data_IF_018554223685
#
_entry.id   IF_018554223685
#
_cell.length_a   1.000
_cell.length_b   1.000
_cell.length_c   1.000
_cell.angle_alpha   90.00
_cell.angle_beta   90.00
_cell.angle_gamma   90.00
#
_symmetry.space_group_name_H-M   'P 1'
#
loop_
_entity.id
_entity.type
_entity.pdbx_description
1 polymer ?
#
# COMPACT_ATOMS: atom_id res chain seq x y z
N UNK A 1 -35.19 11.29 12.71
CA UNK A 1 -36.82 11.24 12.30
C UNK A 1 -36.88 12.41 11.37
N UNK A 2 -36.85 11.86 9.79
CA UNK A 2 -36.17 12.80 8.48
C UNK A 2 -37.70 13.54 8.03
N UNK A 3 -38.70 13.13 8.59
CA UNK A 3 -40.13 13.33 8.07
C UNK A 3 -41.27 14.69 8.05
N UNK A 4 -39.59 15.81 8.40
CA UNK A 4 -39.74 16.92 8.59
C UNK A 4 -38.55 18.09 8.23
N UNK A 5 -37.40 17.23 7.50
CA UNK A 5 -36.09 17.84 7.80
C UNK A 5 -36.34 18.47 6.57
N UNK A 6 -35.58 20.23 6.51
CA UNK A 6 -35.37 20.93 5.43
C UNK A 6 -34.36 20.42 4.22
N UNK A 7 -34.46 20.67 3.07
CA UNK A 7 -33.63 19.62 2.03
C UNK A 7 -31.53 20.07 2.03
N UNK A 8 -31.76 21.62 3.46
CA UNK A 8 -30.40 21.87 3.61
C UNK A 8 -30.29 20.73 4.49
N UNK A 9 -31.18 20.05 6.01
CA UNK A 9 -30.24 19.09 6.59
C UNK A 9 -30.29 18.02 5.73
N UNK A 10 -30.74 17.82 5.29
CA UNK A 10 -30.59 16.40 4.21
C UNK A 10 -29.32 16.21 3.46
N UNK A 11 -29.42 17.73 2.88
CA UNK A 11 -27.93 17.55 2.26
C UNK A 11 -26.94 17.31 2.82
N UNK A 12 -26.82 18.19 4.42
CA UNK A 12 -26.00 18.13 5.34
C UNK A 12 -25.22 16.88 5.96
N UNK A 13 -26.44 16.15 6.16
CA UNK A 13 -26.57 14.47 6.71
C UNK A 13 -25.88 13.68 5.17
N UNK A 14 -26.10 13.43 4.30
CA UNK A 14 -25.58 13.34 2.75
C UNK A 14 -24.20 13.44 3.25
N UNK A 15 -24.24 14.79 2.58
CA UNK A 15 -22.17 15.17 3.49
C UNK A 15 -21.46 14.45 4.11
N UNK A 16 -22.45 14.24 5.53
CA UNK A 16 -21.74 13.75 6.81
C UNK A 16 -21.41 12.06 6.09
N UNK A 17 -22.23 11.29 5.93
CA UNK A 17 -21.83 9.99 5.74
C UNK A 17 -21.46 9.90 4.76
N UNK A 18 -21.11 10.36 3.13
CA UNK A 18 -20.49 10.87 2.45
C UNK A 18 -18.52 10.78 2.59
N UNK A 19 -18.47 11.50 4.37
CA UNK A 19 -16.90 11.88 4.86
C UNK A 19 -16.85 10.20 5.80
N UNK A 20 -17.68 9.86 6.24
CA UNK A 20 -17.71 8.84 7.18
C UNK A 20 -17.07 7.72 6.43
N UNK A 21 -17.94 7.23 4.88
CA UNK A 21 -17.55 6.48 4.61
C UNK A 21 -16.31 6.63 3.44
N UNK A 22 -15.73 7.64 3.03
CA UNK A 22 -14.80 8.23 2.85
C UNK A 22 -13.48 7.46 3.62
N UNK A 23 -14.10 8.09 4.98
CA UNK A 23 -12.86 7.73 6.21
C UNK A 23 -12.44 6.43 6.04
N UNK A 24 -13.78 5.64 6.17
CA UNK A 24 -14.04 4.00 5.90
C UNK A 24 -12.77 3.46 5.09
N UNK A 25 -13.08 3.61 3.59
CA UNK A 25 -12.64 3.86 2.26
C UNK A 25 -10.74 4.00 2.37
N UNK A 26 -10.88 5.37 2.80
CA UNK A 26 -9.62 6.05 2.76
C UNK A 26 -8.56 4.45 3.44
N UNK A 27 -9.17 4.64 4.84
CA UNK A 27 -8.36 3.73 5.34
C UNK A 27 -7.77 2.23 4.87
N UNK A 28 -8.97 1.59 4.09
CA UNK A 28 -8.05 0.58 3.63
C UNK A 28 -7.53 0.63 2.34
N UNK A 29 -7.90 2.03 1.72
CA UNK A 29 -7.50 2.03 0.26
C UNK A 29 -5.73 2.55 0.48
N UNK A 30 -5.42 2.73 1.90
CA UNK A 30 -3.88 2.93 2.34
C UNK A 30 -3.24 1.83 2.11
N UNK A 31 -3.97 0.39 2.57
CA UNK A 31 -2.98 -0.49 2.73
C UNK A 31 -3.19 -1.50 1.31
N UNK A 32 -3.34 -0.66 0.01
CA UNK A 32 -3.72 -1.16 -1.21
C UNK A 32 -2.17 -0.25 -1.49
N UNK A 33 -2.21 1.07 -1.26
CA UNK A 33 -1.16 1.81 -1.70
C UNK A 33 0.57 1.34 -1.13
N UNK A 34 0.05 1.26 0.07
CA UNK A 34 1.30 0.04 0.97
C UNK A 34 2.33 -0.48 0.14
N UNK A 35 1.23 -1.08 -0.46
CA UNK A 35 1.70 -2.69 -1.74
C UNK A 35 2.03 -1.91 -3.02
N UNK A 36 1.82 -0.59 -3.35
CA UNK A 36 1.39 -0.45 -4.63
C UNK A 36 3.17 0.77 -4.21
N UNK A 37 3.84 1.08 -3.26
CA UNK A 37 4.44 1.78 -2.78
C UNK A 37 5.74 0.70 -2.52
N UNK A 38 5.62 -0.01 -1.94
CA UNK A 38 6.40 -1.08 -1.94
C UNK A 38 7.28 -1.82 -3.19
N UNK A 39 6.07 -2.00 -4.03
CA UNK A 39 6.29 -2.63 -5.04
C UNK A 39 6.97 -1.27 -5.68
N UNK A 40 6.82 -0.61 -6.38
CA UNK A 40 7.66 1.02 -6.97
C UNK A 40 9.06 0.84 -6.45
N UNK A 41 8.96 0.79 -4.82
CA UNK A 41 10.50 0.99 -4.66
C UNK A 41 11.10 -0.41 -5.00
N UNK A 42 10.44 -1.27 -4.88
CA UNK A 42 11.21 -3.20 -5.09
C UNK A 42 11.43 -2.67 -6.45
N UNK A 43 10.70 -2.39 -7.67
CA UNK A 43 11.17 -2.29 -9.06
C UNK A 43 11.92 -1.26 -9.05
N UNK A 44 12.17 0.00 -8.33
CA UNK A 44 13.40 0.59 -8.54
C UNK A 44 14.24 0.22 -8.25
N UNK A 45 14.79 -0.17 -6.89
CA UNK A 45 15.68 -0.49 -6.84
C UNK A 45 16.47 -1.64 -7.17
N UNK A 46 15.91 -2.39 -8.34
CA UNK A 46 16.26 -3.86 -9.08
C UNK A 46 16.75 -3.26 -10.20
N UNK A 47 16.22 -2.10 -10.58
CA UNK A 47 16.51 -1.85 -12.24
C UNK A 47 15.63 -2.11 -12.95
N UNK A 48 14.39 -3.02 -12.42
CA UNK A 48 13.52 -3.26 -13.49
C UNK A 48 12.68 -2.19 -13.88
N UNK A 49 12.25 -1.10 -12.78
CA UNK A 49 11.52 -0.32 -13.48
C UNK A 49 11.46 0.27 -14.75
N UNK A 50 12.66 0.61 -15.34
CA UNK A 50 13.30 0.86 -16.37
C UNK A 50 12.97 -0.43 -17.75
N UNK A 51 13.55 -1.35 -17.39
CA UNK A 51 13.24 -2.37 -18.51
C UNK A 51 11.92 -3.09 -19.04
N UNK A 52 11.18 -2.79 -17.87
CA UNK A 52 9.60 -2.66 -18.50
C UNK A 52 8.32 -1.48 -18.31
N UNK A 53 9.26 -0.49 -18.01
CA UNK A 53 8.60 0.40 -18.00
C UNK A 53 7.73 1.25 -18.88
N UNK A 54 8.92 1.27 -20.37
CA UNK A 54 8.34 2.04 -21.84
C UNK A 54 7.58 1.02 -22.68
N UNK A 55 6.53 1.69 -22.51
CA UNK A 55 5.50 1.61 -23.56
C UNK A 55 4.64 0.14 -23.91
N UNK A 56 4.40 -0.45 -23.27
CA UNK A 56 3.45 -1.39 -22.63
C UNK A 56 1.95 -0.79 -22.33
N UNK A 57 1.80 -0.32 -21.59
CA UNK A 57 0.44 0.10 -20.82
C UNK A 57 0.30 1.64 -20.18
N UNK A 58 -1.31 2.15 -20.91
CA UNK A 58 -1.87 3.62 -20.14
C UNK A 58 -0.90 4.18 -18.96
N UNK A 59 -0.36 3.27 -18.19
CA UNK A 59 -0.16 3.40 -16.96
C UNK A 59 1.14 2.99 -16.40
N UNK A 60 2.03 3.66 -16.42
CA UNK A 60 3.53 2.64 -16.14
C UNK A 60 4.00 2.21 -14.63
N UNK A 61 2.86 1.74 -14.27
CA UNK A 61 3.22 0.43 -12.88
C UNK A 61 3.90 -0.13 -12.86
N UNK A 62 4.96 -0.25 -12.44
CA UNK A 62 5.97 -1.44 -12.43
C UNK A 62 5.27 -2.77 -12.19
N UNK A 63 5.69 -3.53 -12.81
CA UNK A 63 4.92 -5.18 -12.51
C UNK A 63 5.08 -5.64 -11.23
N UNK A 64 6.12 -5.28 -10.12
CA UNK A 64 6.02 -5.54 -9.13
C UNK A 64 4.99 -4.83 -8.60
N UNK A 65 4.54 -3.96 -8.29
CA UNK A 65 3.98 -3.06 -8.29
C UNK A 65 2.29 -3.67 -8.24
N UNK A 66 2.26 -4.15 -9.17
CA UNK A 66 0.91 -4.61 -9.68
C UNK A 66 1.01 -6.28 -9.68
N UNK A 67 1.80 -6.65 -9.31
CA UNK A 67 1.68 -8.08 -8.44
C UNK A 67 1.72 -8.30 -7.44
N UNK A 68 2.05 -7.13 -6.72
CA UNK A 68 1.68 -7.36 -5.12
C UNK A 68 0.14 -6.64 -4.98
N UNK A 69 -0.33 -5.90 -5.79
CA UNK A 69 -1.07 -5.16 -5.44
C UNK A 69 -2.13 -6.30 -5.99
N UNK A 70 -2.58 -7.07 -7.27
CA UNK A 70 -3.40 -7.79 -7.20
C UNK A 70 -3.38 -8.78 -6.54
N UNK A 71 -2.00 -9.35 -6.20
CA UNK A 71 -1.71 -10.53 -5.35
C UNK A 71 -2.30 -10.05 -3.56
N UNK A 72 -2.28 -8.88 -3.35
CA UNK A 72 -2.99 -8.72 -1.96
C UNK A 72 -4.61 -8.40 -1.64
N UNK A 73 -5.05 -7.80 -3.08
CA UNK A 73 -6.15 -7.93 -3.32
C UNK A 73 -7.16 -9.81 -3.70
N UNK A 74 -6.41 -10.99 -3.64
CA UNK A 74 -6.91 -12.01 -3.74
C UNK A 74 -6.80 -12.23 -2.32
N UNK A 75 -5.39 -12.18 -1.78
CA UNK A 75 -5.13 -12.52 -0.26
C UNK A 75 -6.27 -12.06 0.27
N UNK A 76 -6.44 -10.90 0.49
CA UNK A 76 -7.77 -9.78 1.25
C UNK A 76 -8.89 -10.62 0.95
N UNK A 77 -9.53 -10.98 -0.20
CA UNK A 77 -10.50 -11.96 -0.63
C UNK A 77 -10.67 -13.16 0.18
N UNK A 78 -9.33 -13.75 -0.12
CA UNK A 78 -9.20 -15.54 0.74
C UNK A 78 -9.16 -14.84 2.20
N UNK A 79 -8.98 -14.12 3.16
CA UNK A 79 -9.64 -13.72 4.31
C UNK A 79 -10.42 -13.26 4.70
N UNK A 80 -11.64 -13.45 3.49
CA UNK A 80 -13.21 -13.14 3.92
C UNK A 80 -13.41 -11.66 4.63
N UNK A 81 -12.40 -10.80 3.70
CA UNK A 81 -12.40 -9.22 3.88
C UNK A 81 -13.51 -8.21 3.90
N UNK A 82 -14.48 -9.36 2.57
CA UNK A 82 -16.29 -8.49 2.51
C UNK A 82 -16.70 -9.09 3.55
N UNK A 83 -16.41 -9.85 4.76
CA UNK A 83 -17.44 -10.02 5.70
C UNK A 83 -16.80 -8.90 7.10
N UNK A 84 -15.59 -9.13 6.83
CA UNK A 84 -15.36 -7.94 7.82
C UNK A 84 -15.52 -6.46 7.44
N UNK A 85 -15.76 -5.86 6.13
CA UNK A 85 -16.09 -4.55 5.52
C UNK A 85 -17.57 -4.18 5.85
N UNK A 86 -18.39 -5.30 5.90
CA UNK A 86 -19.59 -5.42 6.60
C UNK A 86 -20.06 -5.32 8.59
N UNK A 87 -19.04 -5.70 8.92
CA UNK A 87 -18.87 -5.41 10.08
C UNK A 87 -18.16 -3.99 10.67
N UNK A 88 -17.39 -3.82 9.92
CA UNK A 88 -16.82 -2.42 9.94
C UNK A 88 -17.50 -1.33 9.44
N UNK A 89 -18.39 -1.71 8.19
CA UNK A 89 -19.80 -0.40 8.26
C UNK A 89 -21.21 -0.64 9.67
N UNK A 90 -20.82 -1.21 10.26
CA UNK A 90 -21.56 -1.75 11.27
C UNK A 90 -21.68 -0.72 12.31
N UNK A 91 -20.26 -1.12 13.03
CA UNK A 91 -19.14 -0.52 13.70
C UNK A 91 -18.69 1.11 13.65
N UNK A 92 -19.17 1.28 12.97
CA UNK A 92 -18.45 3.06 11.86
C UNK A 92 -19.66 3.81 12.39
N UNK A 93 -20.74 3.27 13.01
CA UNK A 93 -22.13 3.96 13.87
C UNK A 93 -21.71 4.00 15.54
N UNK A 94 -21.09 3.67 15.85
CA UNK A 94 -20.41 3.50 17.17
C UNK A 94 -19.62 4.66 17.07
N UNK A 95 -18.62 4.79 16.34
CA UNK A 95 -17.50 5.54 16.28
C UNK A 95 -17.67 7.02 15.75
N UNK A 96 -18.66 6.97 14.50
CA UNK A 96 -19.51 8.47 13.75
C UNK A 96 -20.82 8.06 14.01
N UNK A 97 -21.50 8.45 15.23
CA UNK A 97 -22.83 8.28 14.82
C UNK A 97 -23.49 9.22 13.58
N UNK A 98 -24.85 8.97 13.42
CA UNK A 98 -25.59 9.35 11.84
C UNK A 98 -25.79 10.68 11.97
N UNK A 99 -25.26 11.31 10.79
CA UNK A 99 -25.29 12.60 10.56
C UNK A 99 -24.62 13.69 11.24
N UNK A 100 -23.87 13.27 12.16
CA UNK A 100 -22.48 13.90 12.66
C UNK A 100 -21.11 13.91 12.01
N UNK A 101 -20.41 15.55 11.86
CA UNK A 101 -19.61 15.34 10.89
C UNK A 101 -18.54 14.89 12.46
N UNK A 102 -17.09 14.39 11.91
CA UNK A 102 -16.35 14.18 12.58
C UNK A 102 -15.35 15.59 13.19
N UNK A 103 -14.72 15.99 14.31
CA UNK A 103 -14.15 17.24 14.66
C UNK A 103 -12.88 17.19 13.48
N UNK A 104 -12.78 18.54 12.82
CA UNK A 104 -11.78 18.34 12.04
C UNK A 104 -10.17 18.02 12.68
N UNK A 105 -10.08 18.19 14.06
CA UNK A 105 -8.62 17.78 14.33
C UNK A 105 -8.93 16.62 14.87
N UNK A 106 -9.76 15.55 15.18
CA UNK A 106 -9.68 14.35 15.93
C UNK A 106 -9.50 13.54 13.86
N UNK A 107 -9.88 14.09 13.16
CA UNK A 107 -9.73 13.73 11.58
C UNK A 107 -8.42 14.13 11.08
N UNK A 108 -7.94 14.89 11.88
CA UNK A 108 -6.50 15.22 10.90
C UNK A 108 -5.45 14.48 11.78
N UNK A 109 -5.43 13.87 12.88
CA UNK A 109 -4.78 13.40 13.72
C UNK A 109 -4.93 12.11 13.60
N UNK A 110 -5.60 11.93 13.04
CA UNK A 110 -6.63 10.54 12.63
C UNK A 110 -5.68 9.90 11.03
N UNK A 111 -5.69 11.00 10.75
CA UNK A 111 -4.97 10.72 9.23
C UNK A 111 -4.04 10.62 8.97
N UNK A 112 -3.43 11.43 10.03
CA UNK A 112 -1.81 11.71 9.92
C UNK A 112 -1.45 10.39 10.55
N UNK A 113 -1.68 9.92 11.64
CA UNK A 113 -1.25 8.53 12.25
C UNK A 113 -1.99 7.34 10.93
N UNK A 114 -2.75 7.13 10.13
CA UNK A 114 -3.07 5.71 9.06
C UNK A 114 -2.75 5.98 7.86
N UNK A 115 -1.81 6.96 7.44
CA UNK A 115 -1.14 7.98 6.05
C UNK A 115 0.07 7.57 6.94
N UNK A 116 0.94 7.63 7.94
CA UNK A 116 2.54 7.73 8.51
C UNK A 116 2.78 6.31 9.18
N UNK A 117 1.27 5.07 9.20
CA UNK A 117 1.62 3.77 9.79
C UNK A 117 1.39 3.56 7.83
N UNK A 118 0.86 3.49 7.46
CA UNK A 118 0.87 3.04 5.65
C UNK A 118 1.89 2.88 5.22
N UNK A 119 2.48 4.18 5.05
CA UNK A 119 3.58 4.46 4.73
C UNK A 119 4.79 3.62 5.01
N UNK A 120 4.67 3.53 6.40
CA UNK A 120 5.63 2.79 7.29
C UNK A 120 6.10 0.76 6.80
N UNK A 121 4.73 1.37 6.71
CA UNK A 121 4.44 -0.63 5.88
C UNK A 121 5.01 -0.91 4.91
N UNK A 122 4.62 0.18 4.01
CA UNK A 122 5.39 0.09 2.46
C UNK A 122 6.91 0.22 2.67
N UNK A 123 7.51 1.06 3.76
CA UNK A 123 8.65 0.85 3.77
C UNK A 123 9.27 -0.14 4.01
N UNK A 124 8.83 -1.05 5.56
CA UNK A 124 9.60 -1.82 5.96
C UNK A 124 8.90 -3.26 5.20
N UNK A 125 8.05 -3.11 3.70
CA UNK A 125 7.90 -4.50 2.70
C UNK A 125 8.93 -4.21 2.12
N UNK A 126 9.89 -2.76 1.67
CA UNK A 126 10.44 -2.55 0.97
C UNK A 126 11.94 -2.54 1.07
N UNK A 127 12.13 -3.25 2.52
CA UNK A 127 13.29 -2.78 3.12
C UNK A 127 14.27 -4.19 2.40
N UNK A 128 13.91 -5.68 2.41
CA UNK A 128 14.58 -6.17 1.52
C UNK A 128 15.26 -6.03 0.42
N UNK A 129 14.60 -5.65 -0.63
CA UNK A 129 15.02 -5.13 -2.04
C UNK A 129 15.83 -4.14 -1.63
N UNK A 130 15.76 -3.04 -0.65
CA UNK A 130 16.78 -1.78 -1.21
C UNK A 130 18.14 -2.18 -0.27
N UNK A 131 18.04 -3.33 0.61
CA UNK A 131 19.14 -3.64 1.16
C UNK A 131 19.85 -4.47 0.54
N UNK A 132 19.37 -5.20 -0.83
CA UNK A 132 19.74 -6.27 -1.49
C UNK A 132 20.24 -5.08 -2.93
N UNK A 133 19.98 -4.30 -3.19
CA UNK A 133 20.07 -3.56 -4.30
C UNK A 133 22.07 -2.59 -3.68
N UNK A 134 21.48 -2.11 -2.07
CA UNK A 134 22.64 -1.90 -1.82
C UNK A 134 23.94 -2.42 -1.89
N UNK A 135 23.60 -3.23 -1.27
CA UNK A 135 24.36 -4.67 -1.45
C UNK A 135 25.14 -5.01 -3.08
N UNK A 136 24.39 -5.01 -3.94
CA UNK A 136 24.68 -4.73 -5.08
C UNK A 136 25.75 -3.68 -5.72
N UNK A 137 24.65 -2.46 -5.18
CA UNK A 137 25.96 -1.42 -5.93
C UNK A 137 27.00 -1.59 -5.54
N UNK A 138 26.98 -1.72 -4.29
CA UNK A 138 28.58 -1.43 -3.39
C UNK A 138 29.44 -3.00 -4.32
N UNK A 139 28.99 -4.09 -4.14
CA UNK A 139 29.92 -5.15 -5.09
C UNK A 139 30.01 -4.63 -6.63
N UNK A 140 29.25 -4.17 -7.02
CA UNK A 140 29.69 -3.77 -8.51
C UNK A 140 30.81 -2.32 -8.51
N UNK A 141 30.50 -1.28 -7.78
CA UNK A 141 31.58 -0.64 -7.40
C UNK A 141 32.76 -1.04 -7.42
N UNK A 142 32.71 -2.10 -6.24
CA UNK A 142 34.24 -2.90 -5.87
C UNK A 142 34.96 -3.57 -7.51
N UNK A 143 34.21 -4.03 -7.96
CA UNK A 143 34.33 -5.20 -9.61
C UNK A 143 34.56 -4.01 -10.34
N UNK A 144 33.99 -2.80 -9.99
CA UNK A 144 33.99 -1.39 -11.72
C UNK A 144 35.81 -0.73 -11.52
N UNK A 145 35.88 -1.07 -9.58
CA UNK A 145 37.50 -0.24 -9.35
C UNK A 145 38.66 -1.58 -10.08
N UNK A 146 38.30 -2.86 -9.87
CA UNK A 146 39.24 -3.85 -9.75
C UNK A 146 39.50 -4.37 -11.46
N UNK A 147 38.63 -4.51 -12.31
CA UNK A 147 38.61 -4.73 -13.71
C UNK A 147 37.71 -3.14 -14.30
N UNK A 148 38.35 -1.96 -14.52
CA UNK A 148 37.84 -0.92 -15.31
C UNK A 148 37.55 -1.35 -16.82
N UNK A 149 38.04 -1.99 -17.50
CA UNK A 149 38.01 -2.10 -19.00
C UNK A 149 37.05 -3.19 -19.73
N UNK A 150 36.25 -3.85 -18.36
CA UNK A 150 35.33 -4.87 -19.30
C UNK A 150 33.71 -3.87 -18.39
N UNK A 151 33.38 -4.08 -19.82
CA UNK A 151 31.84 -3.45 -19.47
C UNK A 151 31.00 -4.06 -18.56
N UNK A 152 30.73 -3.96 -17.09
CA UNK A 152 30.28 -5.18 -16.16
C UNK A 152 29.11 -5.10 -16.20
N UNK A 153 28.71 -3.71 -17.35
CA UNK A 153 26.72 -3.89 -17.19
C UNK A 153 26.75 -4.92 -18.28
N UNK A 154 27.22 -5.58 -19.01
CA UNK A 154 26.49 -6.74 -19.57
C UNK A 154 26.90 -8.20 -18.91
N UNK A 155 27.55 -8.10 -18.12
CA UNK A 155 27.18 -9.64 -16.98
C UNK A 155 26.26 -9.15 -16.14
N UNK A 156 26.34 -8.00 -15.41
CA UNK A 156 25.58 -7.28 -14.43
C UNK A 156 23.79 -7.33 -14.83
N UNK A 157 23.46 -6.79 -15.95
CA UNK A 157 22.43 -6.74 -16.37
C UNK A 157 21.26 -8.12 -16.18
N UNK A 158 21.91 -9.24 -17.10
CA UNK A 158 20.60 -9.98 -16.68
C UNK A 158 20.97 -10.76 -15.68
N UNK A 159 22.57 -10.70 -14.59
CA UNK A 159 22.04 -11.30 -13.07
C UNK A 159 22.03 -10.77 -12.70
N UNK A 160 21.34 -9.56 -12.30
CA UNK A 160 20.56 -8.46 -11.18
C UNK A 160 19.24 -9.18 -11.41
N UNK A 161 18.99 -8.53 -12.73
CA UNK A 161 17.47 -9.07 -13.81
C UNK A 161 17.02 -10.58 -12.79
N UNK A 162 17.53 -11.52 -13.28
CA UNK A 162 17.56 -12.93 -12.51
C UNK A 162 17.21 -13.14 -10.82
N UNK A 163 18.69 -12.00 -10.30
CA UNK A 163 18.29 -11.75 -8.78
C UNK A 163 17.66 -11.17 -8.28
N UNK A 164 16.67 -9.80 -9.06
CA UNK A 164 15.45 -9.45 -8.75
C UNK A 164 14.22 -10.69 -8.67
N UNK A 165 13.66 -11.12 -9.86
CA UNK A 165 12.79 -12.11 -10.07
C UNK A 165 12.83 -13.33 -9.15
N UNK A 166 14.13 -13.75 -8.67
CA UNK A 166 14.12 -14.52 -7.30
C UNK A 166 14.29 -14.25 -6.31
N UNK A 167 14.66 -13.43 -5.96
CA UNK A 167 13.87 -12.62 -4.33
C UNK A 167 12.84 -12.21 -4.59
N UNK A 168 12.01 -11.92 -5.72
CA UNK A 168 10.68 -11.62 -5.63
C UNK A 168 9.80 -12.41 -5.24
N UNK A 169 10.50 -13.65 -5.67
CA UNK A 169 9.38 -15.12 -5.69
C UNK A 169 9.69 -15.49 -3.92
N UNK A 170 10.72 -15.43 -3.70
CA UNK A 170 10.96 -16.07 -2.31
C UNK A 170 10.81 -14.85 -1.24
N UNK A 171 10.83 -13.87 -1.57
CA UNK A 171 10.09 -12.09 -0.82
C UNK A 171 8.42 -12.52 -0.58
N UNK A 172 7.92 -12.39 -1.75
CA UNK A 172 6.30 -12.46 -1.84
C UNK A 172 5.37 -13.03 -0.85
N UNK A 173 5.54 -13.99 -0.67
CA UNK A 173 5.14 -15.17 0.76
C UNK A 173 5.31 -14.56 2.02
N UNK A 174 5.93 -13.94 2.34
CA UNK A 174 6.79 -13.59 3.91
C UNK A 174 5.77 -11.62 3.86
N UNK A 175 6.31 -10.93 1.96
CA UNK A 175 5.48 -9.78 2.67
C UNK A 175 3.85 -9.34 2.28
N UNK A 176 3.27 -10.91 1.80
CA UNK A 176 1.86 -10.82 1.64
C UNK A 176 1.50 -11.08 2.88
N UNK A 177 2.20 -12.05 4.00
CA UNK A 177 1.88 -12.40 5.39
C UNK A 177 1.87 -11.39 6.35
N UNK A 178 3.06 -10.44 6.12
CA UNK A 178 3.28 -9.61 6.80
C UNK A 178 1.98 -8.07 6.47
N UNK A 179 1.74 -8.16 5.50
CA UNK A 179 0.54 -7.22 4.95
C UNK A 179 -0.64 -7.19 5.42
N UNK A 180 -1.02 -8.87 5.11
CA UNK A 180 -2.36 -9.61 5.88
C UNK A 180 -2.34 -9.53 6.99
N UNK A 181 -1.15 -9.30 7.45
CA UNK A 181 -1.42 -9.05 9.44
C UNK A 181 -2.09 -7.68 9.51
N UNK A 182 -0.91 -6.88 8.61
CA UNK A 182 -1.53 -5.50 9.30
C UNK A 182 -2.71 -4.94 8.85
N UNK A 183 -3.22 -5.28 7.13
CA UNK A 183 -4.67 -5.11 7.16
C UNK A 183 -6.24 -5.87 8.01
N UNK A 184 -5.51 -7.15 8.36
CA UNK A 184 -6.58 -7.43 9.53
C UNK A 184 -6.53 -6.66 10.97
N UNK A 185 -5.52 -6.28 11.16
CA UNK A 185 -5.53 -4.75 12.65
C UNK A 185 -6.02 -3.97 12.05
N UNK A 186 -5.81 -2.71 10.89
CA UNK A 186 -6.62 -2.19 9.78
C UNK A 186 -8.17 -2.23 9.94
N UNK A 187 -8.61 -3.56 9.31
CA UNK A 187 -10.40 -3.37 9.47
C UNK A 187 -11.09 -3.96 10.75
N UNK A 188 -10.37 -4.47 12.02
CA UNK A 188 -10.98 -4.70 12.77
C UNK A 188 -10.69 -3.24 13.66
N UNK A 189 -9.93 -2.60 13.67
CA UNK A 189 -10.45 -0.78 13.87
C UNK A 189 -9.65 0.08 12.70
N UNK A 190 -10.96 0.46 12.00
CA UNK A 190 -10.44 0.89 10.46
C UNK A 190 -10.44 2.72 11.11
N UNK A 191 -11.08 3.04 11.86
CA UNK A 191 -10.99 4.32 12.77
C UNK A 191 -10.31 4.85 13.77
N UNK A 192 -9.45 3.63 14.78
CA UNK A 192 -8.51 3.96 15.77
C UNK A 192 -8.88 4.88 16.54
N UNK A 193 -8.62 5.35 17.92
CA UNK A 193 -8.93 5.89 18.67
C UNK A 193 -9.51 7.40 18.35
N UNK A 194 -10.79 7.08 17.53
CA UNK A 194 -11.47 8.08 17.72
C UNK A 194 -12.26 8.67 18.96
N UNK A 195 -11.98 9.52 20.06
CA UNK A 195 -13.15 10.04 21.02
C UNK A 195 -14.10 9.49 21.14
#
# INVERSE_FOLDING_TARGET
DLRGASLATIGLTVMAEAVAGLILGLSIRLMIFALQIAGAVAAQSTSLAQMFGEGLTADPQPAYSNLLAIGGIVLAFALGLPAYAASAMIGSYDALPFGTFPLGGDLADWGVRRVGGAFATAIALAAPFVVAAFAYNVALGAINRAMPQLMVAFVGAPAITAGAILMMMLATPVLMRVWGERLTLVMLDPFGAFP
#
